data_IF_372666301849
#
_entry.id   IF_372666301849
#
_cell.length_a   1.000
_cell.length_b   1.000
_cell.length_c   1.000
_cell.angle_alpha   90.00
_cell.angle_beta   90.00
_cell.angle_gamma   90.00
#
_symmetry.space_group_name_H-M   'P 1'
#
loop_
_entity.id
_entity.type
_entity.pdbx_description
1 polymer ?
#
# COMPACT_ATOMS: atom_id res chain seq x y z
N UNK A 1 23.38 8.17 2.23
CA UNK A 1 21.86 8.36 1.72
C UNK A 1 21.20 7.15 2.74
N UNK A 2 20.13 7.53 3.12
CA UNK A 2 19.16 6.07 4.02
C UNK A 2 18.25 5.65 3.08
N UNK A 3 18.18 4.20 2.98
CA UNK A 3 17.40 3.20 2.11
C UNK A 3 16.21 3.84 1.59
N UNK A 4 15.31 3.89 2.30
CA UNK A 4 14.10 4.32 3.02
C UNK A 4 13.30 5.74 2.08
N UNK A 5 14.46 6.92 1.89
CA UNK A 5 13.84 7.91 1.15
C UNK A 5 14.42 7.46 0.13
N UNK A 6 15.17 6.20 -0.70
CA UNK A 6 15.26 6.20 -2.02
C UNK A 6 13.76 5.19 -2.40
N UNK A 7 13.10 4.69 -1.79
CA UNK A 7 12.24 4.05 -2.22
C UNK A 7 10.99 4.41 -2.17
N UNK A 8 10.75 5.80 -1.54
CA UNK A 8 9.67 6.90 -1.46
C UNK A 8 9.44 6.79 -2.79
N UNK A 9 8.05 6.85 -3.17
CA UNK A 9 7.16 6.86 -4.52
C UNK A 9 6.24 8.16 -4.87
N UNK A 10 7.56 8.52 -5.90
CA UNK A 10 6.97 10.43 -5.45
C UNK A 10 6.17 10.49 -6.60
N UNK A 11 4.95 11.03 -6.80
CA UNK A 11 4.15 10.98 -8.23
C UNK A 11 4.58 11.98 -8.94
N UNK A 12 5.27 13.01 -8.69
CA UNK A 12 5.69 13.99 -9.85
C UNK A 12 6.91 13.97 -10.21
N UNK A 13 7.44 12.31 -10.21
CA UNK A 13 8.98 11.89 -11.18
C UNK A 13 8.52 11.71 -12.03
N UNK A 14 9.09 12.59 -12.96
CA UNK A 14 8.78 12.53 -14.64
C UNK A 14 10.00 11.27 -15.05
N UNK A 15 10.59 10.28 -14.23
CA UNK A 15 11.34 9.06 -14.76
C UNK A 15 10.23 8.05 -14.31
N UNK A 16 8.79 8.73 -13.91
CA UNK A 16 8.27 7.14 -13.63
C UNK A 16 7.43 6.66 -14.46
N UNK A 17 6.99 7.51 -15.40
CA UNK A 17 6.45 7.12 -16.79
C UNK A 17 7.63 6.68 -17.77
N UNK A 18 8.59 6.96 -17.57
CA UNK A 18 9.62 6.64 -18.37
C UNK A 18 10.47 5.06 -18.14
N UNK A 19 10.75 4.78 -16.75
CA UNK A 19 10.58 3.52 -16.07
C UNK A 19 9.39 2.54 -16.23
N UNK A 20 8.18 2.99 -16.49
CA UNK A 20 7.19 2.70 -16.45
C UNK A 20 6.71 1.77 -17.89
N UNK A 21 7.33 2.34 -19.27
CA UNK A 21 7.38 1.76 -20.33
C UNK A 21 8.39 0.43 -20.44
N UNK A 22 9.44 0.32 -19.48
CA UNK A 22 10.45 -0.12 -19.90
C UNK A 22 10.49 -1.48 -19.01
N UNK A 23 9.17 -2.37 -18.10
CA UNK A 23 9.00 -3.60 -17.45
C UNK A 23 9.15 -4.77 -18.11
N UNK A 24 9.41 -4.78 -19.56
CA UNK A 24 9.83 -5.69 -20.40
C UNK A 24 10.98 -5.64 -21.31
N UNK A 25 12.05 -4.85 -20.48
CA UNK A 25 13.61 -4.85 -21.58
C UNK A 25 14.61 -4.90 -20.20
N UNK A 26 13.95 -5.46 -19.54
CA UNK A 26 14.95 -5.86 -18.19
C UNK A 26 15.55 -7.44 -17.86
N UNK A 27 14.60 -8.26 -18.57
CA UNK A 27 14.61 -9.45 -18.49
C UNK A 27 16.34 -10.02 -19.70
N UNK A 28 16.74 -9.33 -20.54
CA UNK A 28 18.07 -9.43 -21.31
C UNK A 28 18.93 -8.31 -21.05
N UNK A 29 18.64 -7.21 -20.23
CA UNK A 29 20.09 -6.41 -20.34
C UNK A 29 20.55 -6.22 -18.75
N UNK A 30 20.25 -6.99 -17.97
CA UNK A 30 20.49 -7.35 -16.88
C UNK A 30 21.23 -8.61 -16.58
N UNK A 31 22.91 -8.62 -17.04
CA UNK A 31 23.65 -9.94 -17.24
C UNK A 31 22.87 -10.68 -16.21
N UNK A 32 22.16 -11.64 -16.61
CA UNK A 32 22.17 -13.31 -16.19
C UNK A 32 23.19 -13.71 -15.31
N UNK A 33 23.48 -13.63 -14.00
CA UNK A 33 24.08 -14.42 -13.14
C UNK A 33 23.36 -15.57 -13.40
N UNK A 34 24.01 -17.01 -13.78
CA UNK A 34 23.28 -18.06 -13.73
C UNK A 34 23.15 -18.52 -12.74
N UNK A 35 21.83 -18.61 -11.97
CA UNK A 35 21.76 -19.24 -11.07
C UNK A 35 21.73 -20.50 -10.42
N UNK A 36 22.53 -21.05 -9.41
CA UNK A 36 22.35 -22.25 -9.01
C UNK A 36 21.23 -22.83 -9.07
N UNK A 37 21.28 -24.29 -9.02
CA UNK A 37 20.05 -24.99 -9.02
C UNK A 37 19.00 -24.74 -7.83
N UNK A 38 20.11 -24.40 -6.31
CA UNK A 38 19.47 -23.70 -5.00
C UNK A 38 18.41 -22.78 -4.98
N UNK A 39 19.30 -22.02 -5.39
CA UNK A 39 19.08 -19.78 -6.33
C UNK A 39 17.72 -20.64 -7.19
N UNK A 40 17.95 -21.06 -7.80
CA UNK A 40 16.61 -21.25 -8.55
C UNK A 40 15.49 -21.76 -7.74
N UNK A 41 15.03 -22.80 -7.59
CA UNK A 41 14.04 -23.52 -6.59
C UNK A 41 13.96 -22.59 -5.08
N UNK A 42 14.95 -21.44 -4.43
CA UNK A 42 14.59 -20.38 -3.89
C UNK A 42 13.75 -19.72 -4.41
N UNK A 43 13.93 -18.75 -5.78
CA UNK A 43 13.46 -17.63 -6.54
C UNK A 43 11.97 -18.67 -6.72
N UNK A 44 11.65 -19.75 -6.78
CA UNK A 44 10.79 -20.47 -7.75
C UNK A 44 9.55 -20.68 -6.59
N UNK A 45 10.14 -21.15 -5.06
CA UNK A 45 9.37 -21.09 -4.17
C UNK A 45 9.05 -19.71 -3.60
N UNK A 46 9.39 -18.42 -3.62
CA UNK A 46 9.20 -17.29 -3.16
C UNK A 46 8.23 -17.17 -4.03
N UNK A 47 8.16 -16.79 -5.58
CA UNK A 47 6.95 -16.70 -6.22
C UNK A 47 6.25 -17.20 -6.22
N UNK A 48 5.83 -19.03 -5.93
CA UNK A 48 5.39 -19.23 -5.72
C UNK A 48 4.33 -18.57 -4.32
N UNK A 49 5.30 -18.41 -3.21
CA UNK A 49 4.76 -17.95 -1.72
C UNK A 49 3.98 -16.59 -2.30
N UNK A 50 4.63 -15.21 -2.55
CA UNK A 50 4.11 -14.30 -3.11
C UNK A 50 2.66 -14.43 -4.18
N UNK A 51 2.68 -15.47 -4.98
CA UNK A 51 1.44 -15.05 -5.70
C UNK A 51 0.22 -16.24 -4.83
N UNK A 52 0.35 -16.74 -3.73
CA UNK A 52 -0.47 -17.49 -3.28
C UNK A 52 -1.03 -16.20 -2.23
N UNK A 53 -0.15 -15.25 -1.48
CA UNK A 53 -0.87 -14.26 -0.66
C UNK A 53 -1.36 -13.40 -1.66
N UNK A 54 -0.90 -13.10 -2.75
CA UNK A 54 -1.54 -12.37 -3.92
C UNK A 54 -2.83 -12.62 -4.20
N UNK A 55 -3.14 -14.15 -4.04
CA UNK A 55 -4.52 -14.62 -4.00
C UNK A 55 -5.20 -14.56 -2.95
N UNK A 56 -4.74 -15.26 -1.52
CA UNK A 56 -5.31 -14.96 -0.90
C UNK A 56 -6.19 -13.73 -0.36
N UNK A 57 -5.37 -12.45 -1.05
CA UNK A 57 -6.22 -10.71 -0.60
C UNK A 57 -7.44 -10.94 -1.94
N UNK A 58 -8.11 -9.91 -1.49
CA UNK A 58 -9.34 -9.29 -2.31
C UNK A 58 -8.90 -8.63 -2.69
N UNK A 59 -9.21 -8.54 -4.57
CA UNK A 59 -8.88 -8.38 -5.61
C UNK A 59 -9.82 -7.20 -5.85
N UNK A 60 -11.16 -7.05 -5.48
CA UNK A 60 -12.03 -5.90 -5.67
C UNK A 60 -11.98 -4.71 -4.91
N UNK A 61 -13.14 -3.83 -5.50
CA UNK A 61 -12.91 -2.04 -5.03
C UNK A 61 -12.83 -1.93 -3.87
N UNK A 62 -12.90 -0.53 -3.75
CA UNK A 62 -11.92 0.23 -2.50
C UNK A 62 -12.86 -0.27 -1.12
N UNK A 63 -12.41 -1.32 -0.03
CA UNK A 63 -13.39 -1.66 1.11
C UNK A 63 -13.14 -0.38 2.00
N UNK A 64 -14.12 -0.54 2.54
CA UNK A 64 -14.10 0.47 3.41
C UNK A 64 -13.10 0.62 4.99
N UNK A 65 -12.12 1.27 4.94
CA UNK A 65 -11.17 1.11 6.03
C UNK A 65 -11.54 0.86 7.09
N UNK A 66 -10.80 -0.13 8.00
CA UNK A 66 -11.31 -0.99 9.43
C UNK A 66 -10.29 -0.21 10.22
N UNK A 67 -10.25 -0.07 11.89
CA UNK A 67 -9.71 0.01 12.63
C UNK A 67 -8.25 -0.31 13.03
N UNK A 68 -8.35 -2.03 12.69
CA UNK A 68 -6.92 -2.39 12.41
C UNK A 68 -6.57 -2.56 11.55
N UNK A 69 -6.54 -2.11 10.34
CA UNK A 69 -5.71 -1.99 9.02
C UNK A 69 -6.01 -3.42 8.19
N UNK A 70 -7.14 -4.16 8.13
CA UNK A 70 -6.77 -5.65 7.80
C UNK A 70 -7.78 -5.34 6.44
N UNK A 71 -7.39 -5.98 5.37
CA UNK A 71 -7.78 -5.51 4.21
C UNK A 71 -8.59 -7.34 4.49
N UNK A 72 -10.09 -6.81 3.58
CA UNK A 72 -10.83 -8.59 3.16
C UNK A 72 -9.96 -9.39 2.59
N UNK A 73 -10.72 -10.57 3.41
CA UNK A 73 -9.97 -12.10 2.19
C UNK A 73 -11.05 -11.80 0.85
N UNK A 74 -10.31 -12.51 0.28
CA UNK A 74 -10.57 -13.26 -1.02
C UNK A 74 -11.93 -12.89 -1.32
N UNK A 75 -12.33 -13.69 -0.21
CA UNK A 75 -13.70 -14.75 -0.44
C UNK A 75 -15.38 -13.03 -0.15
N UNK A 76 -15.06 -12.18 0.14
CA UNK A 76 -15.07 -10.99 0.06
C UNK A 76 -16.25 -10.67 -0.87
N UNK A 77 -17.11 -10.20 -1.16
CA UNK A 77 -17.89 -10.19 -2.01
C UNK A 77 -18.31 -8.29 -2.34
N UNK A 78 -17.45 -7.51 -1.79
CA UNK A 78 -17.46 -5.94 -1.62
C UNK A 78 -18.71 -5.48 -0.93
N UNK A 79 -19.52 -5.97 -0.70
CA UNK A 79 -20.56 -5.13 0.10
C UNK A 79 -20.47 -4.92 1.59
N UNK A 80 -20.74 -3.96 1.97
CA UNK A 80 -20.63 -3.71 3.31
C UNK A 80 -21.85 -4.22 3.80
N UNK A 81 -21.71 -4.61 4.84
CA UNK A 81 -22.47 -5.26 5.85
C UNK A 81 -22.52 -4.78 7.48
N UNK A 82 -21.68 -3.96 7.34
CA UNK A 82 -21.73 -3.24 9.15
C UNK A 82 -22.65 -2.15 9.80
N UNK A 83 -23.11 -2.49 10.34
CA UNK A 83 -23.76 -1.06 11.23
C UNK A 83 -23.40 0.04 11.22
N UNK A 84 -21.68 0.36 10.44
CA UNK A 84 -21.66 1.98 10.02
C UNK A 84 -21.13 2.46 10.76
N UNK A 85 -20.89 1.57 12.51
CA UNK A 85 -19.75 2.10 13.71
C UNK A 85 -18.21 2.91 13.12
N UNK A 86 -17.84 1.78 12.09
CA UNK A 86 -16.04 2.80 11.48
C UNK A 86 -16.63 3.94 11.24
N UNK A 87 -17.49 3.63 10.56
CA UNK A 87 -17.54 5.06 9.35
C UNK A 87 -17.65 6.11 10.86
N UNK A 88 -19.11 6.19 11.54
CA UNK A 88 -18.75 7.49 12.63
C UNK A 88 -18.18 7.18 13.38
N UNK A 89 -17.32 6.41 13.78
CA UNK A 89 -15.97 6.43 14.62
C UNK A 89 -14.80 7.61 14.08
N UNK A 90 -14.55 7.17 12.71
CA UNK A 90 -13.63 7.94 11.63
C UNK A 90 -14.25 9.43 11.74
N UNK A 91 -15.60 9.47 11.00
CA UNK A 91 -16.09 10.74 11.88
C UNK A 91 -15.66 11.56 13.08
N UNK A 92 -16.08 10.93 14.10
CA UNK A 92 -15.43 11.53 15.09
C UNK A 92 -14.27 11.98 15.69
N UNK A 93 -13.18 10.67 15.18
CA UNK A 93 -12.06 11.25 15.37
C UNK A 93 -11.53 12.35 14.88
N UNK A 94 -12.06 12.23 13.30
CA UNK A 94 -11.57 13.29 12.84
C UNK A 94 -12.13 14.65 13.40
N UNK A 95 -13.42 15.38 13.24
CA UNK A 95 -14.11 16.33 14.44
C UNK A 95 -13.17 16.42 15.66
N UNK A 96 -12.90 15.54 16.67
CA UNK A 96 -12.23 15.53 17.56
C UNK A 96 -10.53 16.24 17.38
N UNK A 97 -9.93 15.61 16.37
CA UNK A 97 -8.64 15.95 15.89
C UNK A 97 -8.35 17.88 15.60
N UNK A 98 -9.79 17.96 14.52
CA UNK A 98 -9.95 19.14 13.80
C UNK A 98 -10.18 19.67 14.72
N UNK A 99 -11.15 20.46 16.21
CA UNK A 99 -11.23 20.94 16.69
C UNK A 99 -10.15 21.36 17.66
N UNK A 100 -9.34 20.24 18.04
CA UNK A 100 -7.80 20.66 19.05
C UNK A 100 -6.94 21.35 18.25
N UNK A 101 -6.79 21.39 16.42
CA UNK A 101 -5.89 22.27 15.71
C UNK A 101 -6.85 23.20 15.71
N UNK A 102 -8.04 23.53 15.67
CA UNK A 102 -8.74 24.95 15.79
C UNK A 102 -8.14 26.02 16.97
N UNK A 103 -8.25 24.79 18.23
CA UNK A 103 -8.37 25.85 19.49
C UNK A 103 -6.66 26.17 19.57
N UNK A 104 -5.83 25.17 19.50
CA UNK A 104 -4.36 25.33 19.22
C UNK A 104 -4.41 27.01 18.43
N UNK A 105 -4.54 27.43 16.93
CA UNK A 105 -4.72 27.89 16.06
C UNK A 105 -4.84 29.55 16.74
N UNK A 106 -6.02 29.36 17.23
CA UNK A 106 -6.89 30.33 17.77
C UNK A 106 -6.32 30.64 19.09
N UNK A 107 -5.45 29.92 19.89
CA UNK A 107 -4.74 30.57 21.39
C UNK A 107 -3.19 31.07 20.79
N UNK A 108 -2.68 30.53 19.54
CA UNK A 108 -1.43 31.23 18.92
C UNK A 108 -1.87 32.34 18.08
N UNK A 109 -2.93 32.03 17.56
CA UNK A 109 -3.38 34.04 16.82
C UNK A 109 -3.60 35.06 18.34
N UNK A 110 -4.01 34.35 19.34
CA UNK A 110 -4.12 35.33 20.19
C UNK A 110 -3.20 36.18 21.02
N UNK A 111 -1.92 35.74 20.22
CA UNK A 111 -0.89 36.22 21.08
C UNK A 111 -0.19 37.96 20.51
#
# INVERSE_FOLDING_TARGET
MDKRLRGMQHWDDPMRDMLGQDFGMDDQLMGMKKLNKKEKKARDKAWIERELVRHMRYTGGGAQPNRFGIPPGRRWDGVDRGNGFEKQMFLAHNKSAEAKKKNFASEVEGL
#
